data_IF_560929082327
#
_entry.id   IF_560929082327
#
_cell.length_a   1.000
_cell.length_b   1.000
_cell.length_c   1.000
_cell.angle_alpha   90.00
_cell.angle_beta   90.00
_cell.angle_gamma   90.00
#
_symmetry.space_group_name_H-M   'P 1'
#
loop_
_entity.id
_entity.type
_entity.pdbx_description
1 polymer ?
#
# COMPACT_ATOMS: atom_id res chain seq x y z
N UNK A 1 13.68 -3.27 -1.38
CA UNK A 1 12.77 -2.76 -2.34
C UNK A 1 11.52 -2.29 -1.41
N UNK A 2 11.03 -2.64 -0.61
CA UNK A 2 10.04 -2.44 0.25
C UNK A 2 10.36 -0.92 0.72
N UNK A 3 11.00 -0.58 0.98
CA UNK A 3 11.36 0.94 1.77
C UNK A 3 11.98 2.17 0.61
N UNK A 4 12.29 1.38 -0.52
CA UNK A 4 12.67 2.60 -1.60
C UNK A 4 10.99 3.16 -2.03
N UNK A 5 10.03 1.69 -2.07
CA UNK A 5 8.68 2.23 -2.57
C UNK A 5 7.95 2.81 -1.69
N UNK A 6 8.28 3.13 -0.47
CA UNK A 6 7.76 3.37 0.26
C UNK A 6 8.42 5.03 0.71
N UNK A 7 10.00 5.29 0.55
CA UNK A 7 9.74 6.28 0.38
C UNK A 7 9.33 7.01 -0.85
N UNK A 8 9.00 6.82 -2.17
CA UNK A 8 8.42 7.47 -2.95
C UNK A 8 7.42 7.74 -2.42
N UNK A 9 5.97 6.73 -1.92
CA UNK A 9 4.66 6.95 -1.79
C UNK A 9 5.04 8.41 -0.32
N UNK A 10 5.47 7.99 0.64
CA UNK A 10 5.96 9.85 1.52
C UNK A 10 6.03 10.95 0.61
N UNK A 11 7.36 10.73 -0.43
CA UNK A 11 7.75 11.65 -1.37
C UNK A 11 6.48 12.03 -1.75
N UNK A 12 5.92 11.53 -2.40
CA UNK A 12 4.62 11.73 -3.31
C UNK A 12 3.10 12.42 -2.15
N UNK A 13 3.16 11.89 -1.14
CA UNK A 13 2.23 12.28 -0.34
C UNK A 13 2.60 13.45 0.23
N UNK A 14 4.54 14.22 0.39
CA UNK A 14 4.84 15.53 0.75
C UNK A 14 4.51 16.26 -0.89
N UNK A 15 4.67 15.95 -1.96
CA UNK A 15 5.37 16.96 -3.09
C UNK A 15 3.99 17.02 -3.65
N UNK A 16 3.02 16.17 -3.59
CA UNK A 16 1.25 16.12 -4.61
C UNK A 16 1.69 16.26 -5.73
N UNK A 17 2.33 15.34 -6.60
CA UNK A 17 2.12 15.87 -7.81
C UNK A 17 1.04 16.05 -8.44
N UNK A 18 1.01 16.45 -9.69
CA UNK A 18 -0.42 16.35 -10.29
C UNK A 18 -0.26 15.12 -11.01
N UNK A 19 -1.69 15.06 -11.15
CA UNK A 19 -1.43 12.78 -12.22
C UNK A 19 -1.07 11.86 -11.98
N UNK A 20 -0.46 11.93 -10.73
CA UNK A 20 -0.02 11.16 -9.50
C UNK A 20 -1.24 9.97 -9.01
N UNK A 21 -1.69 8.66 -9.26
CA UNK A 21 -2.44 7.89 -8.59
C UNK A 21 -2.49 8.34 -6.69
N UNK A 22 -1.23 8.28 -6.65
CA UNK A 22 -0.65 8.24 -4.94
C UNK A 22 -1.26 9.78 -4.52
N UNK A 23 -1.55 10.77 -4.86
CA UNK A 23 -1.66 11.91 -4.89
C UNK A 23 -3.30 12.14 -4.49
N UNK A 24 -3.82 11.46 -5.89
CA UNK A 24 -5.35 11.24 -5.86
C UNK A 24 -6.02 9.96 -4.40
N UNK A 25 -5.21 9.26 -4.06
CA UNK A 25 -5.17 8.21 -2.75
C UNK A 25 -5.42 8.73 -1.80
N UNK A 26 -4.49 9.84 -1.29
CA UNK A 26 -3.87 10.99 -0.26
C UNK A 26 -4.69 11.97 0.08
N UNK A 27 -5.56 12.80 -1.52
CA UNK A 27 -6.69 13.78 -1.36
C UNK A 27 -7.59 13.06 -0.98
N UNK A 28 -7.69 11.92 -1.54
CA UNK A 28 -9.40 11.70 -1.10
C UNK A 28 -8.78 10.72 0.38
N UNK A 29 -8.39 11.17 1.19
CA UNK A 29 -8.47 10.70 2.61
C UNK A 29 -8.26 8.92 3.14
N UNK A 30 -8.18 8.80 4.19
CA UNK A 30 -8.16 7.91 4.83
C UNK A 30 -9.30 6.47 4.61
N UNK A 31 -10.65 7.71 4.65
CA UNK A 31 -11.73 5.68 4.48
C UNK A 31 -11.31 5.53 2.59
N UNK A 32 -11.49 6.31 1.78
CA UNK A 32 -10.53 6.12 0.22
C UNK A 32 -9.58 4.51 0.05
N UNK A 33 -8.13 5.50 1.44
CA UNK A 33 -7.47 4.36 1.13
C UNK A 33 -7.49 3.08 1.78
N UNK A 34 -8.09 3.05 2.72
CA UNK A 34 -8.82 1.95 3.47
C UNK A 34 -9.58 1.37 2.39
N UNK A 35 -10.49 1.71 2.18
CA UNK A 35 -11.59 0.97 0.85
C UNK A 35 -10.52 0.61 -0.08
N UNK A 36 -9.67 0.93 -0.87
CA UNK A 36 -8.80 0.48 -1.84
C UNK A 36 -7.92 -0.80 -0.87
N UNK A 37 -7.47 -0.57 -0.14
CA UNK A 37 -6.46 -1.46 0.55
C UNK A 37 -7.51 -2.87 0.75
N UNK A 38 -8.94 -2.64 1.09
CA UNK A 38 -9.76 -3.74 1.41
C UNK A 38 -10.32 -4.32 -0.25
N UNK A 39 -10.18 -3.31 -1.13
CA UNK A 39 -10.76 -4.18 -2.57
C UNK A 39 -9.65 -4.95 -2.79
N UNK A 40 -8.06 -4.63 -2.76
CA UNK A 40 -7.00 -5.44 -3.46
C UNK A 40 -7.13 -7.09 -2.66
N UNK A 41 -7.44 -6.73 -1.48
CA UNK A 41 -7.11 -7.77 -0.40
C UNK A 41 -8.37 -9.10 -0.61
N UNK A 42 -9.77 -8.90 -1.10
CA UNK A 42 -10.65 -9.49 -2.07
C UNK A 42 -10.78 -9.80 -3.24
N UNK A 43 -10.03 -9.22 -4.20
CA UNK A 43 -9.51 -9.62 -5.53
C UNK A 43 -8.55 -10.52 -5.23
N UNK A 44 -7.66 -10.09 -4.56
CA UNK A 44 -6.22 -11.66 -4.51
C UNK A 44 -6.60 -12.75 -3.79
N UNK A 45 -7.90 -12.55 -3.04
CA UNK A 45 -8.47 -13.83 -2.33
C UNK A 45 -9.43 -14.40 -3.62
N UNK A 46 -10.21 -14.05 -4.76
CA UNK A 46 -10.45 -14.45 -5.86
C UNK A 46 -9.77 -14.87 -6.96
N UNK A 47 -8.31 -14.22 -6.91
CA UNK A 47 -7.43 -14.25 -8.51
C UNK A 47 -7.99 -16.41 -8.17
N UNK A 48 -7.47 -16.86 -9.56
CA UNK A 48 -7.57 -18.06 -9.60
C UNK A 48 -6.32 -18.51 -10.58
N UNK A 49 -5.48 -17.45 -11.20
CA UNK A 49 -4.19 -18.04 -11.66
C UNK A 49 -3.03 -17.06 -11.09
N UNK A 50 -2.03 -18.03 -11.37
CA UNK A 50 -0.35 -17.34 -10.79
C UNK A 50 -0.54 -15.63 -11.17
N UNK A 51 -0.76 -15.70 -12.13
CA UNK A 51 -0.36 -14.16 -12.81
C UNK A 51 -1.56 -12.74 -11.88
N UNK A 52 -3.19 -13.36 -12.14
CA UNK A 52 -3.70 -12.75 -10.79
C UNK A 52 -2.89 -12.46 -9.78
N UNK A 53 -2.87 -13.38 -9.16
CA UNK A 53 -2.16 -13.57 -7.66
C UNK A 53 -0.82 -13.11 -7.29
N UNK A 54 -0.26 -12.88 -8.35
CA UNK A 54 1.17 -11.86 -8.33
C UNK A 54 0.88 -10.47 -8.49
N UNK A 55 -0.62 -10.22 -9.23
CA UNK A 55 -0.81 -9.33 -9.80
C UNK A 55 -1.58 -8.43 -8.35
N UNK A 56 -2.56 -8.99 -7.59
CA UNK A 56 -3.12 -8.33 -6.61
C UNK A 56 -2.73 -8.45 -5.42
N UNK A 57 -2.01 -9.32 -4.84
CA UNK A 57 -0.64 -9.31 -4.05
C UNK A 57 0.29 -8.12 -4.40
N UNK A 58 0.77 -7.70 -5.10
CA UNK A 58 1.21 -6.80 -5.34
C UNK A 58 0.60 -5.06 -5.11
N UNK A 59 -0.50 -5.32 -5.84
CA UNK A 59 -1.73 -3.72 -5.23
C UNK A 59 -2.36 -3.88 -4.14
N UNK A 60 -1.81 -4.99 -3.12
CA UNK A 60 -2.32 -5.31 -1.57
C UNK A 60 -1.21 -4.65 -1.05
N UNK A 61 0.01 -5.09 -1.49
CA UNK A 61 1.17 -4.18 -0.85
C UNK A 61 1.39 -3.11 -0.87
N UNK A 62 1.23 -2.50 -2.26
CA UNK A 62 1.13 -1.46 -2.64
C UNK A 62 0.01 -0.46 -1.71
N UNK A 63 -0.95 -0.97 -1.95
CA UNK A 63 -2.12 0.07 -1.05
C UNK A 63 -2.07 -0.06 0.64
N UNK A 64 -1.46 -0.90 1.06
CA UNK A 64 -1.09 -1.09 2.92
C UNK A 64 0.26 -0.15 2.55
N UNK A 65 1.09 -0.39 2.43
CA UNK A 65 2.20 0.69 2.11
C UNK A 65 1.67 2.31 2.07
N UNK A 66 0.94 2.54 1.01
CA UNK A 66 -0.26 4.02 1.29
C UNK A 66 -1.10 4.24 2.34
N UNK A 67 -1.61 3.04 3.11
CA UNK A 67 -2.44 3.10 4.17
C UNK A 67 -1.32 3.65 5.11
N UNK A 68 -0.40 2.93 5.92
CA UNK A 68 1.01 3.00 6.35
C UNK A 68 1.41 4.03 6.63
N UNK A 69 1.90 4.94 5.38
CA UNK A 69 2.17 6.46 5.23
C UNK A 69 1.09 7.43 5.79
N UNK A 70 -0.32 6.71 5.11
CA UNK A 70 -1.16 7.55 5.75
C UNK A 70 -1.38 7.59 7.25
N UNK A 71 -1.28 6.83 7.94
CA UNK A 71 -1.03 6.62 9.35
C UNK A 71 0.50 7.35 10.20
N UNK A 72 1.02 7.37 9.56
CA UNK A 72 2.77 7.86 9.86
C UNK A 72 3.45 6.78 10.43
N UNK A 73 2.81 5.03 10.21
CA UNK A 73 3.81 4.16 10.23
C UNK A 73 5.03 3.95 9.31
N UNK A 74 5.93 3.24 9.57
CA UNK A 74 6.85 2.73 9.01
C UNK A 74 7.08 1.48 8.51
N UNK A 75 7.49 1.04 7.51
CA UNK A 75 7.37 -0.70 7.39
C UNK A 75 7.99 -1.48 8.39
N UNK A 76 9.56 -0.56 9.06
CA UNK A 76 10.30 -1.19 9.66
C UNK A 76 9.69 -1.37 11.18
N UNK A 77 8.59 -0.76 11.70
CA UNK A 77 7.58 -1.01 12.87
C UNK A 77 7.01 -2.73 12.59
N UNK A 78 6.71 -2.73 10.65
CA UNK A 78 5.92 -3.86 11.04
C UNK A 78 7.13 -5.34 10.67
N UNK A 79 7.96 -5.12 10.13
CA UNK A 79 9.26 -5.64 9.77
C UNK A 79 9.77 -6.71 11.31
N UNK A 80 9.55 -5.38 12.17
CA UNK A 80 9.60 -5.93 14.08
C UNK A 80 8.54 -6.67 14.33
N UNK A 81 7.32 -6.31 13.93
CA UNK A 81 6.48 -7.32 14.30
C UNK A 81 6.26 -8.54 13.56
N UNK A 82 6.85 -8.50 12.48
CA UNK A 82 6.72 -9.85 11.87
C UNK A 82 8.00 -11.43 12.43
N UNK A 83 9.18 -10.48 12.63
CA UNK A 83 10.47 -10.82 13.03
C UNK A 83 9.99 -12.00 14.36
N UNK A 84 8.81 -11.13 15.14
CA UNK A 84 8.12 -11.95 16.32
C UNK A 84 7.66 -13.49 16.20
N UNK A 85 7.32 -13.24 14.77
CA UNK A 85 6.39 -14.67 14.17
C UNK A 85 7.34 -15.41 13.87
N UNK A 86 8.50 -15.55 13.16
CA UNK A 86 9.69 -16.53 13.16
C UNK A 86 9.89 -17.27 14.61
#
# INVERSE_FOLDING_TARGET
MIERLYAVIEQRKKDMPEGSYTTHLFNSGMSKIKKKTGEEAIELLLAEDHDEIVSEASDLIYHMLVLLAAADIKPEEIFKELESRE
#
